data_IF_570130780145
#
_entry.id   IF_570130780145
#
_cell.length_a   1.000
_cell.length_b   1.000
_cell.length_c   1.000
_cell.angle_alpha   90.00
_cell.angle_beta   90.00
_cell.angle_gamma   90.00
#
_symmetry.space_group_name_H-M   'P 1'
#
loop_
_entity.id
_entity.type
_entity.pdbx_description
1 polymer ?
#
# COMPACT_ATOMS: atom_id res chain seq x y z
N UNK A 1 24.04 -24.31 5.39
CA UNK A 1 25.58 -24.51 5.30
C UNK A 1 25.73 -22.99 4.32
N UNK A 2 26.71 -22.63 4.55
CA UNK A 2 27.23 -21.08 3.63
C UNK A 2 28.32 -21.90 3.52
N UNK A 3 28.44 -21.61 1.99
CA UNK A 3 29.44 -22.05 1.19
C UNK A 3 30.82 -21.26 1.04
N UNK A 4 31.88 -21.69 1.79
CA UNK A 4 32.99 -20.95 2.69
C UNK A 4 33.92 -20.47 1.08
N UNK A 5 33.51 -20.41 -0.27
CA UNK A 5 34.26 -19.69 -1.42
C UNK A 5 33.69 -18.71 -2.04
N UNK A 6 32.46 -18.13 -1.40
CA UNK A 6 32.15 -16.82 -1.83
C UNK A 6 32.90 -15.61 -1.76
N UNK A 7 33.23 -14.46 -2.84
CA UNK A 7 34.34 -13.19 -3.07
C UNK A 7 33.69 -12.97 -1.67
N UNK A 8 34.89 -12.14 -1.26
CA UNK A 8 34.56 -10.56 -0.05
C UNK A 8 34.17 -9.93 -0.46
N UNK A 9 32.84 -9.45 -0.97
CA UNK A 9 31.84 -8.53 -1.55
C UNK A 9 30.11 -8.49 -1.44
N UNK A 10 29.88 -9.69 -1.39
CA UNK A 10 29.06 -10.09 -1.60
C UNK A 10 27.73 -10.56 0.02
N UNK A 11 27.91 -10.02 0.82
CA UNK A 11 27.48 -10.09 2.18
C UNK A 11 25.72 -9.65 1.86
N UNK A 12 25.20 -10.75 1.66
CA UNK A 12 23.44 -11.12 0.67
C UNK A 12 23.03 -9.88 2.00
N UNK A 13 22.36 -8.83 1.40
CA UNK A 13 21.30 -7.86 2.53
C UNK A 13 19.78 -8.72 2.57
N UNK A 14 19.69 -9.50 1.77
CA UNK A 14 18.35 -10.57 2.24
C UNK A 14 18.61 -11.32 3.23
N UNK A 15 17.92 -11.17 4.34
CA UNK A 15 18.22 -12.26 5.59
C UNK A 15 16.50 -12.86 5.51
N UNK A 16 15.68 -12.61 5.33
CA UNK A 16 14.20 -13.18 4.84
C UNK A 16 13.78 -12.99 3.66
N UNK A 17 12.92 -13.82 3.13
CA UNK A 17 11.93 -13.45 1.75
C UNK A 17 10.64 -14.47 1.97
N UNK A 18 9.49 -13.89 2.62
CA UNK A 18 8.60 -14.77 1.79
C UNK A 18 7.84 -13.86 0.93
N UNK A 19 7.22 -14.45 -0.29
CA UNK A 19 6.89 -13.55 -1.43
C UNK A 19 5.26 -14.43 -1.70
N UNK A 20 4.47 -13.60 -1.81
CA UNK A 20 2.99 -13.60 -2.02
C UNK A 20 2.63 -13.67 -3.77
N UNK A 21 2.25 -14.14 -4.23
CA UNK A 21 1.62 -14.04 -5.92
C UNK A 21 0.27 -13.15 -6.11
N UNK A 22 0.51 -12.13 -6.56
CA UNK A 22 -0.91 -11.98 -6.52
C UNK A 22 -2.35 -12.52 -7.10
N UNK A 23 -3.14 -12.47 -6.17
CA UNK A 23 -4.23 -12.86 -6.39
C UNK A 23 -5.56 -12.19 -6.43
N UNK A 24 -5.26 -10.59 -7.04
CA UNK A 24 -6.03 -9.90 -7.07
C UNK A 24 -6.85 -10.31 -9.43
N UNK A 25 -7.95 -10.10 -9.47
CA UNK A 25 -9.05 -10.55 -10.29
C UNK A 25 -9.76 -9.10 -10.38
N UNK A 26 -9.81 -8.62 -11.52
CA UNK A 26 -10.47 -7.49 -12.39
C UNK A 26 -11.73 -7.71 -12.34
N UNK A 27 -12.22 -9.22 -12.46
CA UNK A 27 -13.26 -9.28 -12.03
C UNK A 27 -14.47 -9.71 -10.94
N UNK A 28 -13.51 -9.87 -10.11
CA UNK A 28 -14.18 -10.36 -8.55
C UNK A 28 -14.95 -8.99 -8.50
N UNK A 29 -15.98 -8.90 -7.77
CA UNK A 29 -16.59 -8.10 -7.02
C UNK A 29 -15.88 -7.67 -5.65
N UNK A 30 -15.98 -6.42 -5.72
CA UNK A 30 -15.25 -6.39 -3.72
C UNK A 30 -16.02 -6.86 -2.68
N UNK A 31 -15.23 -7.54 -1.71
CA UNK A 31 -15.90 -8.14 -0.96
C UNK A 31 -16.67 -7.24 0.10
N UNK A 32 -17.50 -7.23 0.81
CA UNK A 32 -18.23 -6.72 2.09
C UNK A 32 -17.55 -6.92 3.25
N UNK A 33 -16.83 -8.02 3.24
CA UNK A 33 -15.55 -8.35 4.49
C UNK A 33 -14.16 -7.34 3.75
N UNK A 34 -14.00 -6.51 5.17
CA UNK A 34 -12.36 -6.26 5.20
C UNK A 34 -11.40 -7.02 5.37
N UNK A 35 -10.51 -7.32 4.70
CA UNK A 35 -9.34 -8.21 4.45
C UNK A 35 -8.23 -7.27 4.81
N UNK A 36 -7.95 -8.05 5.77
CA UNK A 36 -6.70 -7.00 6.46
C UNK A 36 -5.31 -6.81 5.55
N UNK A 37 -5.02 -7.63 4.34
CA UNK A 37 -4.12 -7.67 3.44
C UNK A 37 -4.52 -7.23 1.75
N UNK A 38 -4.24 -6.92 0.87
CA UNK A 38 -5.11 -6.66 -0.31
C UNK A 38 -4.39 -7.91 -1.19
N UNK A 39 -4.81 -8.58 -2.87
CA UNK A 39 -4.25 -9.08 -3.42
C UNK A 39 -3.39 -8.56 -4.65
N UNK A 40 -2.80 -7.82 -4.09
CA UNK A 40 -1.29 -7.77 -4.89
C UNK A 40 -0.58 -8.51 -4.50
N UNK A 41 0.36 -8.75 -5.86
CA UNK A 41 1.57 -9.67 -5.24
C UNK A 41 2.41 -8.73 -4.18
N UNK A 42 2.93 -9.45 -3.31
CA UNK A 42 3.58 -8.69 -1.87
C UNK A 42 4.55 -9.74 -1.42
N UNK A 43 6.08 -8.97 -1.28
CA UNK A 43 6.97 -9.61 -0.47
C UNK A 43 7.24 -8.97 0.39
N UNK A 44 7.17 -9.84 2.10
CA UNK A 44 7.57 -9.74 2.96
C UNK A 44 9.01 -10.03 3.63
N UNK A 45 10.17 -8.77 3.75
CA UNK A 45 11.53 -9.66 3.90
C UNK A 45 12.31 -8.77 5.36
N UNK A 46 13.49 -9.50 5.73
CA UNK A 46 13.91 -9.09 6.87
C UNK A 46 15.43 -8.41 5.74
N UNK A 47 15.76 -7.10 5.97
CA UNK A 47 17.04 -6.86 5.39
C UNK A 47 18.21 -6.46 6.16
N UNK A 48 19.19 -6.56 5.74
CA UNK A 48 20.25 -6.33 6.40
C UNK A 48 20.93 -4.94 5.80
N UNK A 49 20.59 -4.01 7.32
CA UNK A 49 21.24 -2.82 6.89
C UNK A 49 22.22 -2.17 7.79
N UNK A 50 23.45 -1.73 6.75
CA UNK A 50 24.70 -1.47 7.82
C UNK A 50 24.47 -0.28 8.29
N UNK A 51 25.24 -0.18 9.27
CA UNK A 51 25.31 1.29 10.12
C UNK A 51 26.09 2.47 8.61
N UNK A 52 26.37 2.14 8.16
CA UNK A 52 27.54 2.85 7.01
C UNK A 52 26.11 3.39 6.20
N UNK A 53 25.29 2.67 5.87
CA UNK A 53 24.56 3.21 4.84
C UNK A 53 23.28 4.18 5.21
N UNK A 54 23.35 4.83 6.90
CA UNK A 54 22.80 5.35 7.34
C UNK A 54 23.33 7.07 7.87
N UNK A 55 22.82 7.68 7.10
CA UNK A 55 23.95 9.40 7.17
C UNK A 55 23.45 9.63 9.03
N UNK A 56 22.51 8.92 10.32
CA UNK A 56 22.51 9.60 11.43
C UNK A 56 23.16 7.98 12.24
N UNK A 57 23.75 7.20 11.14
CA UNK A 57 23.89 6.09 12.28
C UNK A 57 23.08 5.32 12.63
N UNK A 58 23.02 4.09 12.99
CA UNK A 58 22.02 3.01 13.40
C UNK A 58 21.46 3.86 15.00
N UNK A 59 20.74 5.01 15.31
CA UNK A 59 19.73 4.92 16.89
C UNK A 59 19.70 3.87 17.55
N UNK A 60 21.02 3.07 18.12
CA UNK A 60 20.72 1.82 18.85
C UNK A 60 21.10 2.53 20.29
N UNK A 61 19.94 1.94 21.03
CA UNK A 61 20.62 2.54 22.66
C UNK A 61 21.73 1.72 23.23
N UNK A 62 22.09 0.23 22.55
CA UNK A 62 23.44 -0.14 22.79
C UNK A 62 24.14 -0.27 21.58
N UNK A 63 25.70 -0.02 21.83
CA UNK A 63 26.70 -0.07 21.06
C UNK A 63 26.35 -1.65 20.81
N UNK A 64 25.74 -1.77 19.25
CA UNK A 64 25.31 -2.68 18.41
C UNK A 64 27.00 -3.17 17.64
N UNK A 65 27.24 -4.08 18.68
CA UNK A 65 29.03 -5.10 18.07
C UNK A 65 28.88 -5.33 16.90
N UNK A 66 27.58 -5.53 16.42
CA UNK A 66 26.90 -6.49 14.68
C UNK A 66 27.63 -5.52 13.58
N UNK A 67 27.91 -4.25 13.99
CA UNK A 67 27.61 -3.08 12.82
C UNK A 67 26.53 -2.62 12.06
N UNK A 68 25.85 -3.75 12.12
CA UNK A 68 24.18 -3.74 10.97
C UNK A 68 22.93 -3.92 11.99
N UNK A 69 21.85 -3.53 11.20
CA UNK A 69 20.38 -3.80 12.43
C UNK A 69 19.54 -4.78 11.27
N UNK A 70 18.67 -5.59 11.41
CA UNK A 70 17.68 -6.09 10.79
C UNK A 70 16.71 -5.39 10.47
N UNK A 71 16.03 -4.96 9.31
CA UNK A 71 14.43 -4.13 9.21
C UNK A 71 13.68 -4.85 8.28
N UNK A 72 12.95 -5.29 8.75
CA UNK A 72 11.41 -5.28 8.24
C UNK A 72 11.29 -4.62 6.78
N UNK A 73 10.85 -5.08 6.02
CA UNK A 73 10.59 -4.26 4.73
C UNK A 73 9.50 -5.00 3.84
N UNK A 74 8.40 -4.39 3.80
CA UNK A 74 6.83 -4.84 3.34
C UNK A 74 6.67 -4.20 1.68
N UNK A 75 6.90 -5.25 0.58
CA UNK A 75 6.80 -4.64 -0.58
C UNK A 75 5.82 -5.19 -1.11
N UNK A 76 5.28 -3.76 -1.81
CA UNK A 76 3.71 -4.62 -2.48
C UNK A 76 3.49 -3.82 -3.60
N UNK A 77 3.03 -4.68 -4.78
CA UNK A 77 2.82 -4.34 -6.36
C UNK A 77 1.61 -4.33 -7.05
N UNK A 78 1.15 -3.19 -6.72
CA UNK A 78 -0.21 -2.97 -7.26
C UNK A 78 0.12 -2.60 -9.08
N UNK A 79 -1.18 -2.90 -9.61
CA UNK A 79 -0.73 -2.40 -10.96
C UNK A 79 -1.40 -1.06 -11.01
N UNK A 80 -1.24 -0.10 -12.09
CA UNK A 80 -1.03 1.02 -12.40
C UNK A 80 -1.90 2.21 -11.96
N UNK A 81 -3.33 0.89 -12.39
CA UNK A 81 -4.99 1.90 -12.04
C UNK A 81 -5.42 1.43 -11.02
N UNK A 82 -4.54 1.09 -9.96
CA UNK A 82 -5.23 0.44 -8.93
C UNK A 82 -4.44 1.51 -7.89
N UNK A 83 -3.00 2.03 -8.55
CA UNK A 83 -2.03 2.17 -7.59
C UNK A 83 -2.47 3.61 -6.47
N UNK A 84 -3.62 4.43 -6.77
CA UNK A 84 -3.72 5.39 -5.92
C UNK A 84 -4.73 4.92 -4.57
N UNK A 85 -5.20 3.70 -4.96
CA UNK A 85 -6.11 2.49 -3.88
C UNK A 85 -5.31 1.64 -3.00
N UNK A 86 -4.33 1.20 -3.51
CA UNK A 86 -3.49 0.70 -3.27
C UNK A 86 -2.53 1.61 -2.14
N UNK A 87 -1.98 2.65 -2.36
CA UNK A 87 -1.38 3.82 -1.92
C UNK A 87 -2.27 3.80 -0.47
N UNK A 88 -3.33 4.70 -0.72
CA UNK A 88 -4.74 4.74 0.29
C UNK A 88 -4.24 3.82 1.64
N UNK A 89 -4.42 2.42 0.97
CA UNK A 89 -4.64 1.55 2.27
C UNK A 89 -3.23 0.64 2.94
N UNK A 90 -2.18 1.37 1.96
CA UNK A 90 -1.12 1.13 2.86
C UNK A 90 -0.41 1.86 3.40
N UNK A 91 -0.67 3.22 3.34
CA UNK A 91 -0.35 4.47 3.96
C UNK A 91 -0.87 4.66 5.57
N UNK A 92 -2.10 4.16 5.67
CA UNK A 92 -3.10 3.94 6.88
C UNK A 92 -3.65 5.10 7.66
N UNK A 93 -3.28 5.35 8.56
CA UNK A 93 -3.54 4.75 9.86
C UNK A 93 -4.70 3.58 9.77
N UNK A 94 -4.40 2.79 10.55
CA UNK A 94 -5.67 1.63 10.24
C UNK A 94 -7.05 1.99 10.65
N UNK A 95 -6.97 2.91 11.74
CA UNK A 95 -8.06 3.66 12.34
C UNK A 95 -8.90 4.28 10.97
N UNK A 96 -8.02 5.15 10.52
CA UNK A 96 -8.52 5.95 9.30
C UNK A 96 -8.96 5.52 8.28
N UNK A 97 -8.43 4.20 7.86
CA UNK A 97 -8.77 2.90 6.82
C UNK A 97 -11.03 3.12 6.97
N UNK A 98 -10.17 2.31 8.32
CA UNK A 98 -11.69 2.25 8.92
C UNK A 98 -12.71 3.22 8.64
N UNK A 99 -12.81 4.36 8.86
CA UNK A 99 -14.04 5.09 9.24
C UNK A 99 -13.60 5.37 7.70
N UNK A 100 -13.12 6.30 6.76
CA UNK A 100 -12.82 5.97 5.82
C UNK A 100 -13.81 5.08 4.64
N UNK A 101 -13.71 3.82 5.11
CA UNK A 101 -14.75 2.54 4.22
C UNK A 101 -16.20 2.68 5.02
N UNK A 102 -16.12 3.14 6.19
CA UNK A 102 -17.50 2.90 6.51
C UNK A 102 -18.43 4.56 6.02
N UNK A 103 -17.28 5.68 6.15
CA UNK A 103 -18.26 6.72 5.62
C UNK A 103 -18.53 6.28 3.82
N UNK A 104 -17.57 5.72 3.02
CA UNK A 104 -18.01 5.42 1.38
C UNK A 104 -18.94 4.34 1.42
N UNK A 105 -19.22 3.45 2.49
CA UNK A 105 -20.36 2.77 3.04
C UNK A 105 -21.81 3.33 2.71
N UNK A 106 -21.82 4.55 4.27
CA UNK A 106 -23.06 5.02 4.63
C UNK A 106 -23.45 6.12 4.31
N UNK A 107 -22.16 6.87 3.52
CA UNK A 107 -23.02 8.36 3.64
C UNK A 107 -23.01 8.57 1.88
N UNK A 108 -22.47 7.56 1.03
CA UNK A 108 -22.15 7.63 0.18
C UNK A 108 -22.78 6.66 -0.70
N UNK A 109 -23.00 5.57 -0.41
CA UNK A 109 -23.31 3.92 -1.04
C UNK A 109 -22.51 3.53 -1.74
N UNK A 110 -21.10 3.57 -1.43
CA UNK A 110 -20.19 2.55 -2.15
C UNK A 110 -19.49 1.54 -1.28
N UNK A 111 -18.80 1.18 -2.36
CA UNK A 111 -17.62 -0.13 -1.50
C UNK A 111 -16.23 0.54 -1.75
N UNK A 112 -15.36 1.03 -0.97
CA UNK A 112 -14.09 1.47 -1.20
C UNK A 112 -13.50 0.40 -0.37
N UNK A 113 -11.98 -0.16 -1.43
CA UNK A 113 -11.35 -1.41 -0.50
C UNK A 113 -9.50 -0.85 -1.27
N UNK A 114 -8.65 -1.23 -1.16
CA UNK A 114 -7.41 -1.54 -1.19
C UNK A 114 -7.24 -1.34 -3.12
N UNK A 115 -8.25 -2.56 -4.09
CA UNK A 115 -8.08 -2.61 -4.80
C UNK A 115 -8.94 -0.98 -5.96
N UNK A 116 -9.96 -0.37 -5.12
CA UNK A 116 -10.94 0.16 -5.89
C UNK A 116 -11.78 0.96 -5.28
N UNK A 117 -13.03 1.92 -5.88
CA UNK A 117 -14.25 2.09 -5.21
C UNK A 117 -15.06 1.97 -6.27
N UNK A 118 -15.83 1.41 -5.56
CA UNK A 118 -17.53 0.88 -6.17
C UNK A 118 -18.43 1.18 -5.83
N UNK A 119 -19.53 1.82 -7.31
CA UNK A 119 -20.57 2.76 -6.61
C UNK A 119 -21.90 1.92 -6.96
N UNK A 120 -22.84 1.40 -5.50
CA UNK A 120 -23.89 0.54 -5.55
C UNK A 120 -24.71 1.03 -6.62
N UNK A 121 -24.80 2.39 -6.76
CA UNK A 121 -25.96 3.08 -7.43
C UNK A 121 -26.16 3.13 -8.51
N UNK A 122 -25.59 2.20 -9.55
CA UNK A 122 -25.25 1.94 -11.22
C UNK A 122 -25.70 0.52 -10.97
N UNK A 123 -26.60 0.33 -12.28
CA UNK A 123 -27.47 -0.82 -12.25
C UNK A 123 -26.58 -2.24 -12.29
N UNK A 124 -27.24 -2.67 -11.61
CA UNK A 124 -26.33 -4.30 -11.31
C UNK A 124 -25.76 -5.31 -12.51
N UNK A 125 -24.87 -4.92 -13.09
CA UNK A 125 -24.34 -4.67 -14.39
C UNK A 125 -22.78 -4.26 -14.60
N UNK A 126 -22.58 -2.99 -14.29
CA UNK A 126 -21.26 -2.38 -14.71
C UNK A 126 -20.20 -2.35 -13.05
N UNK A 127 -20.30 -3.22 -12.72
CA UNK A 127 -19.27 -3.28 -11.69
C UNK A 127 -18.02 -2.71 -11.56
N UNK A 128 -17.48 -2.00 -13.05
CA UNK A 128 -16.29 -1.30 -12.93
C UNK A 128 -15.70 -0.48 -11.71
N UNK A 129 -14.62 -0.78 -11.11
CA UNK A 129 -14.14 0.54 -10.17
C UNK A 129 -14.26 1.77 -10.84
N UNK A 130 -14.52 2.89 -10.36
CA UNK A 130 -14.26 4.09 -11.07
C UNK A 130 -13.09 4.58 -11.41
N UNK A 131 -13.05 4.93 -12.76
CA UNK A 131 -12.01 5.18 -13.47
C UNK A 131 -11.14 6.57 -12.50
N UNK A 132 -10.75 6.84 -11.62
CA UNK A 132 -10.20 7.40 -10.80
C UNK A 132 -8.47 7.33 -11.35
N UNK A 133 -8.54 8.44 -12.01
CA UNK A 133 -6.71 8.93 -12.28
C UNK A 133 -6.22 9.16 -10.91
N UNK A 134 -5.42 9.11 -10.46
CA UNK A 134 -4.98 9.27 -9.05
C UNK A 134 -5.42 10.60 -8.60
N UNK A 135 -5.10 11.08 -9.51
CA UNK A 135 -5.70 13.14 -9.36
C UNK A 135 -6.96 12.92 -9.25
N UNK A 136 -7.75 12.46 -9.64
CA UNK A 136 -9.63 12.49 -9.50
C UNK A 136 -10.02 11.85 -7.95
N UNK A 137 -9.08 11.01 -7.80
CA UNK A 137 -8.98 10.07 -6.31
C UNK A 137 -8.85 11.15 -5.40
N UNK A 138 -8.02 11.71 -5.43
CA UNK A 138 -7.17 12.68 -4.43
C UNK A 138 -7.89 13.86 -4.67
N UNK A 139 -8.44 14.60 -5.97
CA UNK A 139 -8.70 16.04 -5.80
C UNK A 139 -10.37 15.30 -5.14
N UNK A 140 -11.13 14.19 -5.55
CA UNK A 140 -12.48 13.93 -4.25
C UNK A 140 -11.95 13.65 -3.01
N UNK A 141 -10.99 13.57 -2.89
CA UNK A 141 -10.65 13.02 -1.20
C UNK A 141 -10.76 14.43 -0.32
N UNK A 142 -9.78 15.56 -1.23
CA UNK A 142 -9.35 16.67 -0.93
C UNK A 142 -10.79 17.53 -0.61
N UNK A 143 -11.52 17.63 -1.62
CA UNK A 143 -12.59 18.51 -1.98
C UNK A 143 -13.60 18.11 -0.39
N UNK A 144 -13.58 16.98 0.00
CA UNK A 144 -14.23 16.94 0.36
C UNK A 144 -14.03 16.86 2.41
N UNK A 145 -12.57 16.21 2.61
CA UNK A 145 -11.94 16.37 3.83
C UNK A 145 -12.05 18.38 4.25
N UNK A 146 -12.08 19.25 2.93
CA UNK A 146 -11.79 20.69 3.65
C UNK A 146 -13.14 21.40 3.58
N UNK A 147 -14.02 20.95 3.21
CA UNK A 147 -15.64 21.05 3.33
C UNK A 147 -15.81 22.47 2.16
N UNK A 148 -14.93 22.33 0.96
CA UNK A 148 -15.16 23.49 0.12
C UNK A 148 -15.51 23.28 -0.81
N UNK A 149 -17.00 23.63 -1.51
CA UNK A 149 -17.81 23.20 -2.70
C UNK A 149 -16.41 23.90 -3.89
N UNK A 150 -16.19 22.81 -4.53
CA UNK A 150 -15.91 23.01 -6.17
C UNK A 150 -14.57 24.18 -6.46
N UNK A 151 -13.25 23.52 -6.18
CA UNK A 151 -12.20 24.25 -6.34
C UNK A 151 -12.13 24.06 -7.43
N UNK A 152 -12.29 24.61 -8.81
CA UNK A 152 -11.64 24.35 -10.39
C UNK A 152 -10.40 24.83 -10.49
N UNK A 153 -9.51 23.91 -10.00
CA UNK A 153 -8.25 23.85 -10.52
C UNK A 153 -8.36 23.57 -12.13
N UNK A 154 -8.44 24.49 -12.86
CA UNK A 154 -8.36 24.38 -14.64
C UNK A 154 -6.89 24.83 -14.49
N UNK A 155 -5.79 24.11 -15.44
CA UNK A 155 -4.96 24.35 -15.90
C UNK A 155 -3.50 24.00 -15.23
N UNK A 156 -3.09 23.02 -15.19
CA UNK A 156 -1.93 22.30 -15.41
C UNK A 156 -1.50 20.68 -15.78
#
# INVERSE_FOLDING_TARGET
MVDPRAPPGHRGILLYCDYQASTFDLTKVPAHSFEAMDHFAKCFLILRLEASQVEEGLNSPVEDIRGWRAVRVDLVSPPVDRYAFALLGWTGSRQFERDLRRFARKERRMLLDNHGLYDKTKETGDWRPMKASARRAFIWWASELLGEGTLVFDSL
#
